data_IF_790646901820
#
_entry.id   IF_790646901820
#
_cell.length_a   1.000
_cell.length_b   1.000
_cell.length_c   1.000
_cell.angle_alpha   90.00
_cell.angle_beta   90.00
_cell.angle_gamma   90.00
#
_symmetry.space_group_name_H-M   'P 1'
#
loop_
_entity.id
_entity.type
_entity.pdbx_description
1 polymer ?
#
# COMPACT_ATOMS: atom_id res chain seq x y z
N UNK A 1 12.70 30.32 25.68
CA UNK A 1 11.90 29.08 26.16
C UNK A 1 11.13 28.10 25.93
N UNK A 2 11.55 27.24 26.41
CA UNK A 2 11.39 25.34 25.84
C UNK A 2 10.07 25.12 26.27
N UNK A 3 8.94 24.79 25.18
CA UNK A 3 7.98 24.25 25.65
C UNK A 3 8.27 22.64 26.06
N UNK A 4 8.31 22.13 26.77
CA UNK A 4 7.71 21.11 27.84
C UNK A 4 6.30 20.37 27.28
N UNK A 5 6.57 19.05 26.52
CA UNK A 5 5.27 18.81 26.50
C UNK A 5 4.48 18.45 27.67
N UNK A 6 2.76 18.10 28.04
CA UNK A 6 2.72 17.72 29.74
C UNK A 6 2.67 15.87 29.43
N UNK A 7 2.31 15.10 30.18
CA UNK A 7 2.21 13.97 30.30
C UNK A 7 0.88 13.75 29.31
N UNK A 8 -0.30 14.48 29.39
CA UNK A 8 -1.35 14.22 28.23
C UNK A 8 -1.03 14.42 26.66
N UNK A 9 -0.15 15.44 26.59
CA UNK A 9 0.20 15.60 24.99
C UNK A 9 0.69 14.73 24.68
N UNK A 10 1.74 14.19 25.59
CA UNK A 10 2.53 12.93 24.91
C UNK A 10 1.72 11.77 24.62
N UNK A 11 0.64 11.65 25.46
CA UNK A 11 -0.55 10.15 24.81
C UNK A 11 -1.09 10.43 24.42
N UNK A 12 -1.46 11.68 24.05
CA UNK A 12 -2.02 12.15 22.33
C UNK A 12 -0.75 12.15 21.15
N UNK A 13 0.51 12.41 21.07
CA UNK A 13 1.75 11.73 20.49
C UNK A 13 1.55 10.54 20.55
N UNK A 14 1.60 9.85 20.80
CA UNK A 14 1.44 8.38 21.15
C UNK A 14 0.33 7.51 20.17
N UNK A 15 -0.74 7.95 20.53
CA UNK A 15 -2.50 7.76 19.55
C UNK A 15 -1.51 8.13 18.18
N UNK A 16 -1.45 9.11 18.34
CA UNK A 16 -1.26 10.00 16.96
C UNK A 16 -0.33 9.37 16.16
N UNK A 17 0.81 8.62 16.63
CA UNK A 17 2.22 7.90 15.95
C UNK A 17 1.40 6.03 15.97
N UNK A 18 0.57 5.77 16.84
CA UNK A 18 -0.33 4.40 16.69
C UNK A 18 -1.31 4.34 15.17
N UNK A 19 -1.55 5.51 14.77
CA UNK A 19 -2.44 6.51 13.69
C UNK A 19 -1.62 6.28 12.53
N UNK A 20 -0.39 6.46 12.46
CA UNK A 20 0.51 6.99 11.48
C UNK A 20 0.84 5.66 11.13
N UNK A 21 1.45 4.62 12.06
CA UNK A 21 1.88 3.53 11.83
C UNK A 21 1.23 2.54 10.83
N UNK A 22 -0.32 2.79 10.70
CA UNK A 22 -1.11 2.28 9.59
C UNK A 22 -0.95 3.09 8.21
N UNK A 23 -0.32 4.33 8.08
CA UNK A 23 -0.25 4.82 6.83
C UNK A 23 1.04 4.69 6.03
N UNK A 24 1.82 4.18 7.51
CA UNK A 24 3.26 4.07 6.89
C UNK A 24 3.36 2.96 6.64
N UNK A 25 2.61 1.59 6.92
CA UNK A 25 2.19 0.74 6.02
C UNK A 25 1.60 0.41 4.76
N UNK A 26 0.56 0.94 5.00
CA UNK A 26 0.56 1.07 3.39
C UNK A 26 1.26 2.31 2.38
N UNK A 27 1.93 2.86 2.69
CA UNK A 27 2.86 3.97 2.00
C UNK A 27 4.02 2.57 1.83
N UNK A 28 4.49 2.05 2.76
CA UNK A 28 5.35 0.53 2.16
C UNK A 28 5.40 0.06 1.07
N UNK A 29 3.99 -0.64 1.05
CA UNK A 29 3.13 -1.50 0.18
C UNK A 29 3.09 -0.70 -1.38
N UNK A 30 2.84 0.34 -1.59
CA UNK A 30 3.09 1.58 -2.80
C UNK A 30 4.31 1.80 -3.21
N UNK A 31 5.49 1.96 -1.98
CA UNK A 31 6.67 2.73 -2.47
C UNK A 31 8.37 1.44 -2.27
N UNK A 32 7.58 0.18 -2.17
CA UNK A 32 8.62 -0.36 -2.37
C UNK A 32 9.59 -0.99 -4.10
N UNK A 33 10.68 -0.88 -4.17
CA UNK A 33 11.32 -1.12 -5.06
C UNK A 33 11.97 -2.03 -5.68
N UNK A 34 11.60 -2.82 -4.75
CA UNK A 34 11.93 -4.55 -5.16
C UNK A 34 11.33 -4.94 -6.08
N UNK A 35 10.04 -4.51 -6.97
CA UNK A 35 9.16 -5.62 -7.88
C UNK A 35 8.23 -4.35 -8.09
N UNK A 36 6.85 -5.03 -9.05
CA UNK A 36 5.68 -4.34 -9.19
C UNK A 36 5.18 -4.07 -8.19
N UNK A 37 4.74 -2.68 -7.46
CA UNK A 37 3.73 -2.93 -6.21
C UNK A 37 2.09 -1.88 -6.93
N UNK A 38 1.89 -2.18 -8.12
CA UNK A 38 0.82 -1.93 -8.95
C UNK A 38 -0.44 -2.71 -8.08
N UNK A 39 -0.04 -4.19 -7.76
CA UNK A 39 -0.88 -5.50 -7.28
C UNK A 39 -1.28 -4.93 -5.92
N UNK A 40 -0.89 -4.04 -5.14
CA UNK A 40 -0.51 -4.12 -3.76
C UNK A 40 -1.55 -2.81 -3.73
N UNK A 41 -1.47 -2.05 -4.45
CA UNK A 41 -2.74 -0.55 -4.58
C UNK A 41 -3.76 -0.41 -3.79
N UNK A 42 -4.54 -1.89 -4.31
CA UNK A 42 -6.08 -1.61 -3.74
C UNK A 42 -6.21 -2.03 -2.63
N UNK A 43 -5.62 -3.26 -2.54
CA UNK A 43 -5.45 -4.25 -0.99
C UNK A 43 -4.80 -3.08 -0.11
N UNK A 44 -3.72 -2.31 -0.04
CA UNK A 44 -3.66 -1.53 0.50
C UNK A 44 -3.89 -0.12 1.38
N UNK A 45 -4.99 0.25 0.15
CA UNK A 45 -5.99 1.18 0.31
C UNK A 45 -7.31 0.76 1.17
N UNK A 46 -7.54 -0.24 0.76
CA UNK A 46 -8.79 -0.74 1.53
C UNK A 46 -8.48 -1.24 3.22
N UNK A 47 -7.16 -1.77 3.36
CA UNK A 47 -6.79 -2.10 4.32
C UNK A 47 -6.59 -1.48 5.64
N UNK A 48 -5.95 -0.13 5.11
CA UNK A 48 -5.73 1.53 5.75
C UNK A 48 -7.46 2.20 5.76
N UNK A 49 -8.46 1.91 5.50
CA UNK A 49 -9.60 2.27 5.20
C UNK A 49 -10.30 1.66 6.18
N UNK A 50 -10.05 0.49 6.50
CA UNK A 50 -10.93 -0.23 7.41
C UNK A 50 -10.40 -0.14 8.77
N UNK A 51 -8.61 -0.03 8.83
CA UNK A 51 -8.03 0.53 9.68
C UNK A 51 -8.43 1.53 10.59
N UNK A 52 -8.34 2.59 9.51
CA UNK A 52 -8.57 3.69 10.04
C UNK A 52 -10.63 3.84 10.81
N UNK A 53 -11.24 3.68 9.86
CA UNK A 53 -12.85 3.31 10.19
C UNK A 53 -12.96 2.68 11.82
N UNK A 54 -12.29 1.38 12.02
CA UNK A 54 -12.61 1.17 13.09
C UNK A 54 -12.07 1.71 14.28
N UNK A 55 -10.80 2.67 13.82
CA UNK A 55 -10.27 3.62 15.02
C UNK A 55 -10.90 4.88 15.21
N UNK A 56 -11.74 5.55 14.21
CA UNK A 56 -12.56 6.42 14.34
C UNK A 56 -13.47 5.98 15.47
N UNK A 57 -14.25 5.21 15.58
CA UNK A 57 -15.30 4.43 16.74
C UNK A 57 -14.77 4.53 18.06
N UNK A 58 -13.66 4.36 18.42
CA UNK A 58 -12.96 3.92 20.11
C UNK A 58 -12.53 5.31 20.23
N UNK A 59 -13.33 5.44 21.56
CA UNK A 59 -13.26 6.84 22.55
C UNK A 59 -11.65 6.91 22.54
N UNK A 60 -10.86 6.20 22.79
CA UNK A 60 -9.68 7.11 22.63
C UNK A 60 -8.90 8.25 21.64
N UNK A 61 -9.61 7.34 20.68
CA UNK A 61 -8.74 8.54 19.47
C UNK A 61 -10.24 9.37 19.27
N UNK A 62 -11.13 9.67 20.00
CA UNK A 62 -11.95 11.07 19.54
C UNK A 62 -11.87 12.28 19.19
N UNK A 63 -10.17 12.63 19.72
CA UNK A 63 -9.34 14.09 19.53
C UNK A 63 -9.04 13.90 18.40
N UNK A 64 -8.91 12.57 17.52
CA UNK A 64 -8.63 12.43 16.01
C UNK A 64 -9.68 12.36 15.02
N UNK A 65 -11.30 12.29 15.62
CA UNK A 65 -12.37 12.01 14.71
C UNK A 65 -12.18 12.85 13.22
N UNK A 66 -11.91 14.21 13.21
CA UNK A 66 -12.01 15.10 12.38
C UNK A 66 -10.92 14.66 11.00
N UNK A 67 -9.83 14.26 12.06
CA UNK A 67 -8.31 13.89 11.00
C UNK A 67 -8.71 12.50 10.38
N UNK A 68 -9.27 11.84 10.99
CA UNK A 68 -9.24 10.32 10.25
C UNK A 68 -10.66 10.34 9.16
N UNK A 69 -11.71 11.41 9.22
CA UNK A 69 -12.36 11.11 8.33
C UNK A 69 -12.48 12.53 7.26
N UNK A 70 -10.91 13.50 7.06
CA UNK A 70 -10.53 13.64 6.15
C UNK A 70 -9.70 12.49 5.64
N UNK A 71 -8.90 11.73 6.41
CA UNK A 71 -8.27 10.76 6.36
C UNK A 71 -9.15 9.86 5.02
N UNK A 72 -10.04 9.48 5.74
CA UNK A 72 -11.39 8.33 5.02
C UNK A 72 -11.30 8.69 3.91
N UNK A 73 -12.01 9.95 3.47
CA UNK A 73 -12.08 11.04 2.44
C UNK A 73 -11.31 10.78 1.06
N UNK A 74 -9.99 11.14 1.57
CA UNK A 74 -9.12 11.51 0.69
C UNK A 74 -8.53 9.81 0.05
N UNK A 75 -8.38 8.84 1.08
CA UNK A 75 -8.19 7.11 0.40
C UNK A 75 -9.82 6.75 -0.53
N UNK A 76 -10.72 7.25 -0.02
CA UNK A 76 -12.07 6.78 -0.94
C UNK A 76 -11.81 7.72 -2.46
N UNK A 77 -11.59 8.47 -2.46
CA UNK A 77 -11.05 9.59 -3.52
C UNK A 77 -9.94 8.91 -4.39
N UNK A 78 -8.88 8.40 -3.74
CA UNK A 78 -7.73 7.86 -4.21
C UNK A 78 -8.60 6.43 -5.01
N UNK A 79 -9.10 5.34 -4.28
CA UNK A 79 -9.96 4.73 -4.60
C UNK A 79 -10.33 4.81 -5.69
N UNK A 80 -11.59 5.63 -5.89
CA UNK A 80 -11.99 5.96 -7.11
C UNK A 80 -11.11 5.99 -8.20
N UNK A 81 -10.44 6.81 -7.99
CA UNK A 81 -9.36 7.27 -8.81
C UNK A 81 -8.83 5.99 -9.60
N UNK A 82 -8.64 5.26 -8.48
CA UNK A 82 -7.76 3.50 -8.62
C UNK A 82 -9.05 2.80 -10.26
N UNK A 83 -10.24 3.20 -9.47
CA UNK A 83 -10.98 2.29 -10.44
C UNK A 83 -11.07 3.23 -12.11
N UNK A 84 -10.89 3.79 -12.29
CA UNK A 84 -10.70 4.73 -13.77
C UNK A 84 -10.24 4.37 -14.84
N UNK A 85 -9.30 3.23 -14.46
CA UNK A 85 -8.23 2.27 -14.91
C UNK A 85 -8.37 0.98 -14.48
N UNK A 86 -8.45 -0.32 -15.57
CA UNK A 86 -8.16 -1.53 -15.22
C UNK A 86 -6.46 -1.68 -15.21
N UNK A 87 -6.05 -0.92 -15.20
CA UNK A 87 -4.70 -1.25 -14.84
C UNK A 87 -4.48 -2.18 -13.22
N UNK A 88 -4.98 -1.63 -12.57
CA UNK A 88 -4.80 -1.84 -11.11
C UNK A 88 -5.86 -3.63 -10.59
N UNK A 89 -6.45 -3.38 -11.23
CA UNK A 89 -7.32 -4.88 -11.22
C UNK A 89 -6.21 -6.17 -12.34
N UNK A 90 -5.98 -5.78 -13.41
CA UNK A 90 -4.85 -6.68 -14.43
C UNK A 90 -3.58 -6.91 -13.07
N UNK A 91 -2.61 -5.91 -13.06
CA UNK A 91 -1.82 -6.28 -11.88
C UNK A 91 -2.51 -7.00 -10.63
N UNK A 92 -3.29 -6.83 -9.93
CA UNK A 92 -3.91 -7.84 -9.47
C UNK A 92 -3.98 -9.28 -9.48
N UNK A 93 -4.65 -9.42 -10.90
CA UNK A 93 -4.57 -11.16 -11.91
C UNK A 93 -3.44 -11.35 -11.73
N UNK A 94 -2.32 -10.34 -12.35
CA UNK A 94 -0.90 -10.79 -12.97
C UNK A 94 -0.05 -10.98 -12.13
N UNK A 95 -0.40 -10.67 -10.85
CA UNK A 95 0.80 -10.78 -9.80
C UNK A 95 1.79 -11.48 -9.95
N UNK A 96 2.79 -11.18 -10.02
CA UNK A 96 3.91 -11.85 -10.65
C UNK A 96 4.82 -12.72 -9.22
N UNK A 97 4.52 -12.09 -7.75
CA UNK A 97 4.78 -13.34 -6.79
C UNK A 97 4.00 -14.70 -6.65
N UNK A 98 2.89 -14.52 -7.23
CA UNK A 98 1.79 -15.92 -7.39
C UNK A 98 1.95 -17.05 -8.18
N UNK A 99 2.12 -16.09 -9.27
CA UNK A 99 3.12 -17.26 -10.45
C UNK A 99 4.78 -17.34 -10.43
N UNK A 100 5.48 -16.47 -9.59
CA UNK A 100 6.79 -17.18 -9.24
C UNK A 100 6.67 -17.98 -8.21
N UNK A 101 5.76 -18.07 -6.91
CA UNK A 101 5.46 -18.92 -6.44
C UNK A 101 5.14 -20.43 -6.47
N UNK A 102 4.42 -20.60 -7.73
CA UNK A 102 4.05 -21.53 -8.59
C UNK A 102 5.15 -22.63 -9.32
N UNK A 103 5.83 -21.36 -9.86
CA UNK A 103 7.70 -21.70 -10.64
C UNK A 103 8.23 -22.58 -9.10
N UNK A 104 8.40 -22.21 -8.53
CA UNK A 104 9.32 -22.36 -7.09
C UNK A 104 8.51 -24.27 -6.74
N UNK A 105 7.44 -24.05 -6.52
CA UNK A 105 6.91 -25.50 -5.89
C UNK A 105 6.80 -26.48 -6.56
N UNK A 106 6.33 -26.49 -7.80
CA UNK A 106 6.42 -27.20 -9.29
C UNK A 106 6.81 -28.20 -10.31
N UNK A 107 8.18 -26.05 -10.55
CA UNK A 107 8.83 -26.45 -11.74
C UNK A 107 10.27 -26.61 -11.22
N UNK A 108 10.79 -26.08 -9.80
CA UNK A 108 11.80 -26.26 -9.32
C UNK A 108 12.90 -25.25 -9.32
N UNK A 109 13.50 -24.68 -8.15
CA UNK A 109 14.52 -23.44 -8.03
C UNK A 109 15.43 -23.54 -8.94
N UNK A 110 15.82 -24.04 -9.72
CA UNK A 110 16.55 -24.01 -10.53
C UNK A 110 15.99 -23.68 -12.26
N UNK A 111 14.95 -23.31 -12.32
CA UNK A 111 14.17 -22.56 -13.36
C UNK A 111 13.39 -21.28 -12.88
N UNK A 112 13.47 -20.92 -11.68
CA UNK A 112 13.22 -19.64 -11.49
C UNK A 112 13.92 -18.58 -11.66
N UNK A 113 15.27 -19.03 -11.77
CA UNK A 113 15.88 -17.63 -12.47
C UNK A 113 16.05 -17.15 -14.10
N UNK A 114 15.29 -18.33 -15.05
CA UNK A 114 15.33 -18.58 -16.03
C UNK A 114 13.42 -17.35 -16.78
N UNK A 115 13.20 -18.15 -15.56
CA UNK A 115 11.60 -17.42 -15.44
C UNK A 115 11.67 -15.72 -15.11
N UNK A 116 12.48 -15.38 -14.21
CA UNK A 116 12.69 -13.79 -13.96
C UNK A 116 13.24 -13.40 -14.91
N UNK A 117 14.45 -13.66 -15.91
CA UNK A 117 15.13 -13.48 -16.73
C UNK A 117 13.90 -12.79 -17.80
N UNK A 118 12.97 -13.73 -18.47
CA UNK A 118 12.20 -13.76 -19.25
C UNK A 118 11.19 -12.59 -19.15
N UNK A 119 10.48 -12.47 -17.96
CA UNK A 119 9.74 -11.54 -17.03
C UNK A 119 10.74 -10.09 -17.44
N UNK A 120 11.38 -9.83 -16.96
CA UNK A 120 12.07 -8.54 -16.98
C UNK A 120 12.65 -8.13 -18.29
N UNK A 121 12.81 -9.00 -19.49
CA UNK A 121 12.50 -8.40 -21.10
C UNK A 121 11.46 -8.25 -21.06
N UNK A 122 10.35 -8.89 -20.64
CA UNK A 122 8.92 -8.23 -20.91
C UNK A 122 8.72 -6.88 -20.61
N UNK A 123 9.04 -6.80 -19.01
CA UNK A 123 8.81 -5.50 -18.19
C UNK A 123 9.53 -4.09 -18.81
N UNK A 124 11.14 -4.96 -19.01
CA UNK A 124 11.72 -3.41 -19.38
C UNK A 124 11.25 -2.98 -21.20
N UNK A 125 10.69 -3.85 -21.95
CA UNK A 125 10.23 -3.52 -23.02
C UNK A 125 8.45 -2.10 -22.76
N UNK A 126 7.70 -2.72 -21.77
CA UNK A 126 7.00 -2.42 -21.49
C UNK A 126 7.14 -0.73 -20.65
N UNK A 127 8.42 -0.85 -20.05
CA UNK A 127 8.74 0.53 -19.15
C UNK A 127 9.11 1.43 -20.78
N UNK A 128 9.53 1.32 -21.34
CA UNK A 128 10.28 1.74 -22.82
C UNK A 128 8.58 2.41 -23.72
N UNK A 129 7.28 1.50 -23.65
CA UNK A 129 6.29 2.28 -23.93
C UNK A 129 5.44 3.23 -22.93
N UNK A 130 5.55 3.23 -21.70
CA UNK A 130 4.81 3.93 -20.84
C UNK A 130 5.85 5.21 -20.40
N UNK A 131 6.96 5.20 -20.64
CA UNK A 131 7.12 6.69 -20.76
C UNK A 131 7.37 7.52 -21.79
N UNK A 132 6.23 6.92 -23.00
CA UNK A 132 5.84 7.65 -24.15
C UNK A 132 4.52 8.75 -24.03
N UNK A 133 4.23 8.56 -22.78
CA UNK A 133 2.86 9.13 -22.00
C UNK A 133 2.73 9.82 -20.75
#
# INVERSE_FOLDING_TARGET
>A
MEVELVDSEWERVQLLLSLLAHAEKAQHAFSAEQGPTMHAVLPALEALFKAWSLRKNMLKYVNFTDALDAGLSKISEYYQRTATSDAHIIAMLLDPAQKLNHIRLYWGEELLPEAIKHAEVIVSFFKVILLRF
#
